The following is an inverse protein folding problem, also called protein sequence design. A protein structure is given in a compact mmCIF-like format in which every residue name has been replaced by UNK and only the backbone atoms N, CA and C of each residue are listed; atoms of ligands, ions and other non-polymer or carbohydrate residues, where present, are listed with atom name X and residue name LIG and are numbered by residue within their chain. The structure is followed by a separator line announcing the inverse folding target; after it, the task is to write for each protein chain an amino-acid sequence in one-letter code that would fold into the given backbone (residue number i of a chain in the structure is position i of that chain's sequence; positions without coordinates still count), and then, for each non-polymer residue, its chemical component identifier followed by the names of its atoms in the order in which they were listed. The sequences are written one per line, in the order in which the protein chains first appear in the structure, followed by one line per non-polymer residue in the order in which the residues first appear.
data_IF_659065933435
#
_entry.id   IF_659065933435
#
_cell.length_a   1.000
_cell.length_b   1.000
_cell.length_c   1.000
_cell.angle_alpha   90.00
_cell.angle_beta   90.00
_cell.angle_gamma   90.00
#
_symmetry.space_group_name_H-M   'P 1'
#
loop_
_entity.id
_entity.type
_entity.pdbx_description
1 polymer ?
#
# COMPACT_ATOMS: atom_id res chain seq x y z
N UNK A 1 10.89 11.44 -12.53
CA UNK A 1 10.76 11.54 -14.26
C UNK A 1 11.80 10.19 -14.31
N UNK A 2 12.64 9.79 -14.00
CA UNK A 2 14.20 9.71 -14.09
C UNK A 2 14.99 10.77 -14.22
N UNK A 3 16.60 10.24 -14.86
CA UNK A 3 17.57 11.15 -15.23
C UNK A 3 17.35 11.52 -16.65
N UNK A 4 16.64 11.00 -17.49
CA UNK A 4 16.74 11.16 -18.83
C UNK A 4 15.35 10.81 -19.44
N UNK A 5 15.21 12.02 -20.54
CA UNK A 5 14.07 10.87 -21.29
C UNK A 5 13.19 12.84 -20.99
N UNK A 6 12.25 12.79 -22.17
CA UNK A 6 11.69 14.40 -22.17
C UNK A 6 10.93 15.13 -21.67
N UNK A 7 10.36 14.33 -20.22
CA UNK A 7 9.82 14.50 -18.53
C UNK A 7 10.92 14.92 -17.88
N UNK A 8 12.24 14.38 -17.69
CA UNK A 8 13.33 14.64 -16.75
C UNK A 8 13.68 15.80 -16.00
N UNK A 9 13.55 16.82 -16.66
CA UNK A 9 13.58 18.53 -15.96
C UNK A 9 11.88 19.20 -16.25
N UNK A 10 10.62 17.93 -15.96
CA UNK A 10 10.06 18.53 -15.90
C UNK A 10 9.40 18.44 -13.64
N UNK A 11 9.02 19.51 -13.37
CA UNK A 11 7.92 18.37 -12.07
C UNK A 11 7.73 17.93 -12.47
N UNK A 12 7.15 17.27 -11.24
CA UNK A 12 5.98 16.62 -11.04
C UNK A 12 5.73 15.89 -9.50
N UNK A 13 4.57 15.50 -8.75
CA UNK A 13 4.25 14.50 -7.80
C UNK A 13 3.80 13.05 -8.48
N UNK A 14 4.04 12.33 -7.09
CA UNK A 14 3.62 11.06 -6.75
C UNK A 14 2.40 9.98 -8.23
N UNK A 15 1.31 11.54 -8.24
CA UNK A 15 0.01 11.04 -8.87
C UNK A 15 0.48 11.58 -10.42
N UNK A 16 1.44 12.21 -10.75
CA UNK A 16 1.68 12.54 -11.87
C UNK A 16 2.39 11.34 -12.81
N UNK A 17 3.49 10.33 -12.10
CA UNK A 17 3.88 9.39 -12.53
C UNK A 17 3.35 8.08 -12.22
N UNK A 18 2.35 7.93 -11.75
CA UNK A 18 1.19 7.16 -11.83
C UNK A 18 0.24 7.32 -12.78
N UNK A 19 0.01 8.46 -13.31
CA UNK A 19 -0.38 8.94 -14.64
C UNK A 19 0.03 8.14 -15.88
N UNK A 20 1.27 8.30 -15.82
CA UNK A 20 2.07 7.17 -16.85
C UNK A 20 2.38 5.93 -16.94
N UNK A 21 2.43 5.37 -15.60
CA UNK A 21 2.63 3.84 -15.14
C UNK A 21 1.36 3.52 -16.31
N UNK A 22 -0.11 3.81 -16.04
CA UNK A 22 -1.44 3.28 -16.39
C UNK A 22 -1.73 2.59 -15.19
N UNK A 23 -1.27 2.79 -13.84
CA UNK A 23 -1.55 2.65 -12.58
C UNK A 23 -3.03 2.88 -12.15
N UNK A 24 -2.51 4.80 -12.30
CA UNK A 24 -3.85 5.64 -11.90
C UNK A 24 -5.40 5.38 -12.72
N UNK A 25 -4.84 5.00 -13.84
CA UNK A 25 -6.68 4.80 -14.86
C UNK A 25 -6.57 3.81 -14.43
N UNK A 26 -6.08 2.51 -13.63
CA UNK A 26 -6.64 1.26 -13.28
C UNK A 26 -7.44 0.74 -12.29
N UNK A 27 -7.35 2.33 -11.49
CA UNK A 27 -7.94 1.79 -10.16
C UNK A 27 -9.12 3.26 -9.53
N UNK A 28 -9.87 2.57 -9.51
CA UNK A 28 -11.42 3.30 -8.97
C UNK A 28 -12.23 2.61 -9.33
N UNK A 29 -13.59 2.75 -9.06
CA UNK A 29 -15.10 2.43 -9.76
C UNK A 29 -15.21 2.26 -11.11
N UNK A 30 -16.36 1.67 -11.10
CA UNK A 30 -16.81 1.46 -12.81
C UNK A 30 -17.60 2.33 -13.42
N UNK A 31 -17.83 3.50 -14.15
CA UNK A 31 -18.16 4.57 -14.61
C UNK A 31 -17.73 6.23 -13.65
N UNK A 32 -16.42 5.75 -12.94
CA UNK A 32 -16.32 7.06 -11.94
C UNK A 32 -14.66 7.62 -12.29
N UNK A 33 -14.29 8.63 -11.97
CA UNK A 33 -13.28 8.96 -12.65
C UNK A 33 -12.15 8.41 -11.82
N UNK A 34 -10.88 8.50 -12.28
CA UNK A 34 -9.35 7.91 -11.75
C UNK A 34 -9.30 8.21 -10.14
N UNK A 35 -8.46 7.40 -9.05
CA UNK A 35 -8.78 7.60 -8.14
C UNK A 35 -7.27 7.64 -7.41
N UNK A 36 -6.91 8.71 -6.67
CA UNK A 36 -5.52 8.80 -6.23
C UNK A 36 -5.54 8.00 -5.45
N UNK A 37 -4.86 6.76 -5.09
CA UNK A 37 -4.50 5.60 -3.85
C UNK A 37 -3.94 6.21 -2.58
N UNK A 38 -3.69 7.68 -2.42
CA UNK A 38 -2.81 8.27 -1.91
C UNK A 38 -1.38 8.32 -2.51
N UNK A 39 -0.42 8.53 -1.94
CA UNK A 39 1.11 8.50 -2.62
C UNK A 39 1.74 7.09 -2.80
N UNK A 40 0.86 6.06 -1.67
CA UNK A 40 1.42 4.79 -1.66
C UNK A 40 2.13 4.12 -3.16
N UNK A 41 1.67 3.94 -4.16
CA UNK A 41 1.82 3.71 -5.26
C UNK A 41 3.05 3.90 -5.89
N UNK A 42 3.18 5.70 -6.06
CA UNK A 42 4.15 6.12 -6.44
C UNK A 42 5.52 6.75 -5.35
N UNK A 43 5.14 7.30 -4.40
CA UNK A 43 6.31 7.54 -3.81
C UNK A 43 7.25 6.78 -3.14
N UNK A 44 6.18 5.89 -2.68
CA UNK A 44 6.45 4.53 -1.44
C UNK A 44 6.27 3.02 -2.21
N UNK A 45 5.79 2.72 -3.28
CA UNK A 45 6.10 1.56 -3.52
C UNK A 45 6.95 1.94 -4.97
N UNK A 46 6.80 2.87 -5.81
CA UNK A 46 7.23 2.65 -7.18
C UNK A 46 8.44 3.65 -6.76
N UNK A 47 8.46 4.54 -5.64
CA UNK A 47 9.88 5.41 -5.16
C UNK A 47 10.35 4.58 -4.43
N UNK A 48 10.10 4.86 -3.12
CA UNK A 48 11.31 4.50 -1.93
C UNK A 48 11.46 3.47 -1.49
N UNK A 49 10.81 2.06 -1.95
CA UNK A 49 10.99 0.99 -1.81
C UNK A 49 12.17 0.72 -2.92
N UNK A 50 11.73 0.45 -4.23
CA UNK A 50 12.81 0.38 -5.14
C UNK A 50 13.90 1.03 -5.42
N UNK A 51 14.38 2.13 -4.64
CA UNK A 51 15.19 2.95 -4.25
C UNK A 51 15.79 2.53 -3.19
N UNK A 52 15.79 2.17 -2.52
CA UNK A 52 16.15 1.40 -0.96
C UNK A 52 16.74 0.00 -1.63
N UNK A 53 15.83 -0.89 -1.89
CA UNK A 53 16.38 -2.16 -2.21
C UNK A 53 17.79 -1.86 -3.95
N UNK A 54 17.26 -1.08 -4.51
CA UNK A 54 18.36 -0.36 -5.37
C UNK A 54 19.98 -0.16 -4.77
N UNK A 55 19.74 0.55 -3.75
CA UNK A 55 20.90 1.00 -2.61
C UNK A 55 21.50 -0.32 -2.22
N UNK A 56 20.31 -1.13 -1.55
CA UNK A 56 20.88 -2.97 -0.83
C UNK A 56 21.77 -3.21 -1.93
N UNK A 57 21.27 -3.44 -3.46
CA UNK A 57 21.97 -4.09 -4.19
C UNK A 57 22.95 -3.38 -4.83
N UNK A 58 23.14 -1.95 -5.14
CA UNK A 58 24.60 -1.55 -5.29
C UNK A 58 25.76 -1.59 -4.13
N UNK A 59 24.97 -1.87 -2.86
CA UNK A 59 26.14 -1.73 -1.86
C UNK A 59 26.54 -3.11 -1.80
N UNK A 60 25.72 -4.10 -1.82
CA UNK A 60 25.97 -5.66 -1.92
C UNK A 60 27.33 -5.49 -3.35
N UNK A 61 26.99 -5.61 -4.42
CA UNK A 61 27.37 -5.11 -5.39
C UNK A 61 29.42 -4.52 -4.96
N UNK A 62 29.07 -3.27 -4.53
CA UNK A 62 30.31 -2.43 -4.39
C UNK A 62 31.45 -3.16 -3.50
N UNK A 63 30.80 -3.97 -2.32
CA UNK A 63 31.61 -4.52 -1.67
C UNK A 63 32.41 -5.64 -2.01
N UNK A 64 31.71 -6.30 -3.35
CA UNK A 64 32.66 -7.43 -3.83
C UNK A 64 33.72 -6.51 -4.86
N UNK A 65 33.15 -5.48 -5.75
CA UNK A 65 34.06 -4.79 -6.69
C UNK A 65 34.90 -3.59 -6.23
N UNK A 66 34.75 -3.23 -4.67
CA UNK A 66 35.00 -2.05 -4.41
C UNK A 66 35.28 -0.72 -5.36
N UNK A 67 33.62 -0.63 -6.35
CA UNK A 67 33.36 0.26 -6.85
C UNK A 67 32.00 0.86 -6.52
N UNK A 68 31.66 2.06 -6.70
CA UNK A 68 30.47 2.74 -6.54
C UNK A 68 29.60 3.09 -7.72
N UNK A 69 28.58 3.37 -7.99
CA UNK A 69 27.61 3.11 -8.99
C UNK A 69 26.63 4.36 -8.80
N UNK A 70 26.40 4.47 -9.31
CA UNK A 70 24.66 5.69 -9.55
C UNK A 70 23.28 4.45 -9.80
N UNK A 71 22.44 4.46 -8.73
CA UNK A 71 21.47 4.41 -9.15
C UNK A 71 19.97 5.39 -9.61
N UNK A 72 19.53 4.76 -10.59
CA UNK A 72 18.57 5.51 -11.31
C UNK A 72 17.14 5.49 -10.78
N UNK A 73 16.51 5.89 -9.62
CA UNK A 73 15.36 4.97 -9.61
C UNK A 73 13.63 5.73 -9.67
N UNK A 74 13.87 5.76 -11.16
CA UNK A 74 12.52 6.27 -11.17
C UNK A 74 11.24 6.45 -10.87
N UNK A 75 9.97 6.89 -10.12
CA UNK A 75 9.14 6.53 -9.45
C UNK A 75 7.90 6.13 -10.67
N UNK A 76 8.00 6.94 -11.88
CA UNK A 76 7.42 6.20 -13.03
C UNK A 76 7.49 4.71 -13.51
N UNK A 77 8.62 4.35 -13.43
CA UNK A 77 9.46 3.03 -13.79
C UNK A 77 8.94 2.21 -12.72
N UNK A 78 9.07 2.70 -11.70
CA UNK A 78 8.59 1.61 -10.47
C UNK A 78 7.15 1.66 -10.08
N UNK A 79 6.57 2.72 -10.33
CA UNK A 79 4.74 2.58 -10.56
C UNK A 79 4.68 1.48 -11.78
N UNK A 80 5.14 1.39 -12.73
CA UNK A 80 4.89 1.02 -14.00
C UNK A 80 5.04 -0.99 -13.92
N UNK A 81 6.29 -0.92 -12.94
CA UNK A 81 7.24 -2.47 -12.32
C UNK A 81 6.19 -2.84 -11.85
N UNK A 82 5.69 -2.33 -10.85
CA UNK A 82 4.17 -2.70 -10.05
C UNK A 82 2.52 -3.08 -10.87
N UNK A 83 2.76 -2.50 -11.93
CA UNK A 83 1.63 -2.97 -12.41
C UNK A 83 1.81 -3.79 -13.61
N UNK A 84 2.98 -4.71 -14.16
CA UNK A 84 3.37 -5.84 -14.53
C UNK A 84 2.38 -6.81 -14.58
N UNK A 85 2.02 -7.98 -13.65
CA UNK A 85 0.64 -8.43 -13.42
C UNK A 85 -0.10 -8.15 -14.90
N UNK A 86 -0.52 -6.36 -14.62
CA UNK A 86 -2.03 -6.11 -15.45
C UNK A 86 -1.47 -5.92 -16.36
N UNK A 87 -0.46 -5.97 -17.06
CA UNK A 87 -0.09 -5.81 -18.68
C UNK A 87 0.33 -7.32 -18.93
N UNK A 88 0.87 -8.30 -18.51
CA UNK A 88 0.47 -9.10 -18.90
C UNK A 88 -0.77 -10.15 -18.68
N UNK A 89 -1.30 -9.94 -18.16
CA UNK A 89 -3.27 -10.07 -18.04
C UNK A 89 -3.61 -9.42 -19.60
N UNK A 90 -3.33 -7.91 -19.42
CA UNK A 90 -4.18 -7.03 -20.81
C UNK A 90 -3.42 -7.81 -22.18
N UNK A 91 -2.46 -8.18 -21.97
CA UNK A 91 -1.85 -8.83 -23.84
C UNK A 91 -2.97 -10.38 -23.70
N UNK A 92 -2.62 -10.78 -22.65
CA UNK A 92 -3.26 -12.15 -22.28
C UNK A 92 -4.91 -12.11 -22.76
N UNK A 93 -5.61 -10.90 -22.84
CA UNK A 93 -6.90 -10.82 -22.91
C UNK A 93 -7.84 -10.51 -21.70
N UNK A 94 -7.05 -10.98 -20.34
CA UNK A 94 -7.77 -11.66 -19.46
C UNK A 94 -8.11 -10.05 -18.41
N UNK A 95 -7.42 -9.16 -18.46
CA UNK A 95 -7.70 -8.10 -17.96
C UNK A 95 -8.51 -6.92 -19.51
N UNK A 96 -9.18 -6.25 -18.65
CA UNK A 96 -10.27 -5.11 -19.98
C UNK A 96 -9.42 -3.80 -19.50
N UNK A 97 -9.35 -2.63 -20.78
CA UNK A 97 -9.30 -1.34 -20.14
C UNK A 97 -10.44 -0.55 -19.84
N UNK A 98 -11.09 -0.82 -18.72
CA UNK A 98 -11.67 -0.28 -18.30
C UNK A 98 -11.99 -1.08 -17.12
N UNK A 99 -12.09 0.24 -15.78
CA UNK A 99 -12.01 -0.16 -14.17
C UNK A 99 -13.48 -1.09 -13.55
N UNK A 100 -13.73 -1.51 -12.58
CA UNK A 100 -14.49 -1.88 -12.19
C UNK A 100 -15.01 -3.02 -13.37
N UNK A 101 -14.40 -3.71 -13.83
CA UNK A 101 -14.51 -4.54 -14.74
C UNK A 101 -14.33 -6.10 -14.61
N UNK A 102 -13.19 -6.14 -13.85
CA UNK A 102 -12.30 -7.56 -13.91
C UNK A 102 -12.29 -7.76 -12.18
N UNK A 103 -11.06 -8.95 -12.23
CA UNK A 103 -11.38 -10.08 -11.29
C UNK A 103 -10.86 -9.04 -10.15
N UNK A 104 -9.98 -8.09 -9.96
CA UNK A 104 -8.88 -7.55 -9.02
C UNK A 104 -9.51 -5.67 -8.62
N UNK A 105 -10.47 -5.49 -9.44
CA UNK A 105 -10.50 -3.91 -9.15
C UNK A 105 -11.73 -3.67 -8.85
N UNK A 106 -12.62 -4.78 -8.00
CA UNK A 106 -13.65 -4.50 -7.00
C UNK A 106 -14.93 -4.73 -8.36
N UNK A 107 -14.67 -5.66 -9.41
CA UNK A 107 -16.22 -6.14 -9.96
C UNK A 107 -16.81 -7.57 -9.35
N UNK A 108 -16.10 -8.33 -9.52
CA UNK A 108 -16.21 -9.78 -8.43
C UNK A 108 -16.84 -9.22 -7.06
N UNK A 109 -18.13 -10.49 -7.18
CA UNK A 109 -18.84 -10.14 -6.12
C UNK A 109 -17.92 -10.51 -4.37
N UNK A 110 -16.97 -11.85 -5.08
CA UNK A 110 -16.47 -12.40 -3.92
C UNK A 110 -15.02 -11.74 -3.82
N UNK A 111 -14.75 -10.42 -4.73
CA UNK A 111 -13.30 -9.77 -4.52
C UNK A 111 -13.26 -7.94 -4.19
N UNK A 112 -14.47 -8.23 -2.90
CA UNK A 112 -14.95 -6.34 -3.06
C UNK A 112 -15.00 -5.95 -1.63
N UNK A 113 -15.39 -4.43 -0.90
CA UNK A 113 -16.19 -4.23 0.05
C UNK A 113 -17.37 -4.30 -0.05
N UNK A 114 -18.09 -4.33 1.11
CA UNK A 114 -19.38 -4.40 1.52
C UNK A 114 -19.91 -3.20 2.65
N UNK A 115 -20.33 -2.68 2.50
CA UNK A 115 -21.13 -1.95 3.93
C UNK A 115 -22.04 -2.63 4.52
N UNK A 116 -22.15 -2.40 6.22
CA UNK A 116 -22.53 -3.10 6.98
C UNK A 116 -23.74 -2.62 7.57
N UNK A 117 -24.57 -2.65 8.20
CA UNK A 117 -26.13 -2.30 8.78
C UNK A 117 -25.75 -1.40 9.35
N UNK A 118 -24.74 -0.74 10.19
CA UNK A 118 -23.91 0.53 10.83
C UNK A 118 -22.91 1.47 9.83
N UNK A 119 -23.34 0.71 8.87
CA UNK A 119 -22.31 2.08 7.69
C UNK A 119 -20.53 1.95 7.63
N UNK A 120 -20.49 1.08 8.85
CA UNK A 120 -18.88 0.32 8.51
C UNK A 120 -19.01 -0.48 7.26
N UNK A 121 -17.41 -0.78 6.88
CA UNK A 121 -17.29 -1.75 5.92
C UNK A 121 -16.44 -3.07 5.94
N UNK A 122 -16.37 -4.37 5.51
CA UNK A 122 -15.81 -5.56 5.40
C UNK A 122 -15.25 -5.71 3.69
N UNK A 123 -14.70 -6.56 4.15
CA UNK A 123 -13.53 -6.77 2.43
C UNK A 123 -13.56 -8.08 2.77
N UNK A 124 -13.53 -8.62 1.11
CA UNK A 124 -13.59 -9.76 0.55
C UNK A 124 -12.14 -10.61 -0.20
N UNK A 125 -12.03 -11.34 -0.39
CA UNK A 125 -11.35 -12.26 -1.24
C UNK A 125 -10.97 -13.74 -1.23
N UNK A 126 -12.22 -13.97 -1.37
CA UNK A 126 -12.46 -15.65 -1.21
C UNK A 126 -12.25 -15.56 -2.86
N UNK A 127 -11.14 -15.62 -3.90
CA UNK A 127 -10.88 -16.33 -5.34
C UNK A 127 -11.08 -17.80 -5.30
N UNK A 128 -10.59 -18.54 -4.53
CA UNK A 128 -10.29 -19.86 -4.91
C UNK A 128 -11.25 -20.49 -4.31
N UNK A 129 -12.08 -21.69 -4.80
CA UNK A 129 -13.05 -22.26 -4.92
C UNK A 129 -14.08 -22.26 -2.95
N UNK A 130 -12.89 -23.11 -2.61
CA UNK A 130 -13.08 -23.63 -1.20
C UNK A 130 -13.18 -22.49 -0.47
N UNK A 131 -12.53 -21.50 -0.85
CA UNK A 131 -12.67 -19.93 0.12
C UNK A 131 -13.95 -19.59 0.00
N UNK A 132 -14.89 -19.23 -1.24
CA UNK A 132 -15.86 -19.10 -1.55
C UNK A 132 -17.20 -20.13 -1.44
N UNK A 133 -17.15 -21.40 -0.99
CA UNK A 133 -17.56 -21.90 -0.68
C UNK A 133 -17.99 -21.95 0.39
N UNK A 134 -17.17 -21.45 1.62
CA UNK A 134 -16.80 -20.95 3.41
C UNK A 134 -17.84 -19.71 3.18
N UNK A 135 -17.39 -18.62 2.02
CA UNK A 135 -18.48 -17.48 2.25
C UNK A 135 -19.83 -17.52 2.08
N UNK A 136 -20.40 -18.56 0.70
CA UNK A 136 -21.01 -18.63 0.90
C UNK A 136 -22.02 -19.31 2.05
N UNK A 137 -21.32 -20.69 2.88
CA UNK A 137 -22.10 -21.23 4.17
C UNK A 137 -21.85 -19.83 5.13
N UNK A 138 -21.51 -19.25 5.37
CA UNK A 138 -21.16 -18.34 6.59
C UNK A 138 -22.13 -16.85 6.24
N UNK A 139 -22.31 -16.97 5.20
CA UNK A 139 -23.59 -15.65 4.66
C UNK A 139 -25.05 -16.35 4.52
N UNK A 140 -25.12 -17.48 4.11
CA UNK A 140 -26.43 -18.45 4.18
C UNK A 140 -27.30 -17.79 3.10
N UNK A 141 -26.43 -17.38 1.53
CA UNK A 141 -27.00 -17.33 0.72
C UNK A 141 -26.85 -18.60 -0.16
N UNK A 142 -28.10 -18.54 -1.21
CA UNK A 142 -28.32 -20.12 -2.14
C UNK A 142 -27.19 -20.28 -2.72
N UNK A 143 -26.53 -20.97 -2.67
CA UNK A 143 -25.31 -21.97 -3.10
C UNK A 143 -25.43 -22.28 -4.52
N UNK A 144 -26.85 -22.82 -5.08
CA UNK A 144 -27.02 -23.08 -5.93
C UNK A 144 -27.07 -21.44 -7.32
N UNK A 145 -27.69 -20.32 -6.57
CA UNK A 145 -27.58 -19.04 -7.71
C UNK A 145 -26.42 -18.44 -7.59
N UNK A 146 -25.49 -18.67 -6.34
CA UNK A 146 -23.91 -18.48 -6.18
C UNK A 146 -23.01 -19.03 -7.12
N UNK A 147 -23.16 -20.91 -7.61
CA UNK A 147 -22.22 -21.43 -8.05
C UNK A 147 -21.69 -21.05 -9.20
N UNK A 148 -22.46 -19.98 -10.28
CA UNK A 148 -21.54 -19.42 -11.36
C UNK A 148 -20.52 -18.55 -11.03
N UNK A 149 -19.65 -18.85 -9.92
CA UNK A 149 -18.20 -17.71 -9.50
C UNK A 149 -17.80 -16.72 -10.49
N UNK A 150 -17.18 -17.84 -11.40
CA UNK A 150 -16.65 -17.24 -12.23
C UNK A 150 -17.40 -16.70 -13.62
N UNK A 151 -18.56 -16.57 -13.67
CA UNK A 151 -19.06 -15.97 -14.84
C UNK A 151 -19.40 -14.11 -14.47
N UNK A 152 -18.84 -13.75 -15.21
CA UNK A 152 -18.36 -12.11 -15.71
C UNK A 152 -19.87 -11.54 -15.58
N UNK A 153 -20.83 -12.39 -16.51
CA UNK A 153 -22.22 -11.92 -16.61
C UNK A 153 -23.16 -11.76 -15.35
N UNK A 154 -22.97 -12.64 -14.44
CA UNK A 154 -24.17 -12.69 -13.50
C UNK A 154 -23.17 -11.82 -12.21
N UNK A 155 -21.84 -11.34 -11.82
CA UNK A 155 -21.21 -11.15 -11.46
C UNK A 155 -21.98 -9.70 -10.37
N UNK A 156 -22.85 -8.23 -11.81
CA UNK A 156 -23.50 -7.19 -11.01
C UNK A 156 -24.72 -7.61 -9.79
N UNK A 157 -25.59 -9.15 -10.70
CA UNK A 157 -26.70 -9.22 -9.64
C UNK A 157 -25.70 -10.32 -8.32
N UNK A 158 -25.03 -10.99 -8.60
CA UNK A 158 -24.73 -11.63 -7.27
C UNK A 158 -23.76 -10.87 -6.13
N UNK A 159 -23.25 -9.35 -6.74
CA UNK A 159 -22.83 -8.50 -5.71
C UNK A 159 -23.90 -7.74 -5.12
N UNK A 160 -25.04 -7.10 -6.18
CA UNK A 160 -26.67 -6.39 -4.92
C UNK A 160 -26.99 -7.52 -4.38
N UNK A 161 -27.00 -9.04 -4.71
CA UNK A 161 -27.73 -10.07 -3.54
C UNK A 161 -26.61 -9.55 -2.17
N UNK A 162 -25.05 -10.13 -2.11
CA UNK A 162 -24.31 -10.05 -1.25
C UNK A 162 -24.07 -8.66 -0.72
N UNK A 163 -23.97 -7.57 -1.12
CA UNK A 163 -24.85 -6.31 -0.77
C UNK A 163 -25.76 -6.40 0.14
N UNK A 164 -26.61 -6.66 -0.22
CA UNK A 164 -27.81 -6.73 0.55
C UNK A 164 -27.73 -7.61 2.08
N UNK A 165 -27.46 -8.71 1.45
CA UNK A 165 -26.64 -9.80 2.90
C UNK A 165 -26.22 -8.88 4.00
N UNK A 166 -24.65 -8.26 3.22
CA UNK A 166 -24.16 -7.77 4.43
C UNK A 166 -24.68 -6.56 5.21
N UNK A 167 -25.27 -5.55 4.21
CA UNK A 167 -26.52 -4.55 4.82
C UNK A 167 -26.96 -5.56 6.32
N UNK A 168 -27.26 -6.90 6.67
CA UNK A 168 -28.03 -7.23 7.35
C UNK A 168 -27.61 -7.45 8.78
N UNK A 169 -26.54 -7.02 8.83
CA UNK A 169 -25.66 -7.35 10.70
C UNK A 169 -24.45 -5.99 10.52
N UNK A 170 -24.03 -5.79 11.65
CA UNK A 170 -23.03 -4.60 11.68
C UNK A 170 -21.73 -5.30 11.88
N UNK A 171 -21.15 -4.55 11.09
CA UNK A 171 -19.24 -5.08 10.98
C UNK A 171 -18.88 -5.61 11.94
N UNK A 172 -19.07 -5.64 12.95
CA UNK A 172 -18.87 -6.55 14.63
C UNK A 172 -19.57 -7.61 14.73
N UNK A 173 -20.69 -8.29 13.94
CA UNK A 173 -21.22 -9.75 13.80
C UNK A 173 -20.84 -10.19 12.81
N UNK A 174 -20.59 -9.70 11.87
CA UNK A 174 -19.65 -10.36 10.76
C UNK A 174 -18.38 -10.47 11.21
N UNK A 175 -17.40 -9.43 11.78
CA UNK A 175 -16.08 -10.00 12.14
C UNK A 175 -16.50 -11.46 13.43
N UNK A 176 -17.61 -11.89 14.13
CA UNK A 176 -17.87 -13.20 14.81
C UNK A 176 -18.13 -13.73 14.59
N UNK A 177 -18.65 -14.20 12.81
CA UNK A 177 -19.00 -15.17 11.98
C UNK A 177 -17.72 -15.41 10.89
N UNK A 178 -16.97 -14.62 10.94
CA UNK A 178 -16.36 -14.77 9.68
C UNK A 178 -14.55 -14.56 9.72
N UNK A 179 -14.14 -13.36 10.89
CA UNK A 179 -12.99 -13.41 10.76
C UNK A 179 -11.94 -14.38 11.70
N UNK A 180 -11.01 -14.35 11.47
CA UNK A 180 -9.77 -15.36 11.35
C UNK A 180 -10.27 -16.74 10.69
N UNK A 181 -11.43 -16.82 9.59
CA UNK A 181 -11.59 -18.10 8.84
C UNK A 181 -10.86 -18.13 7.72
N UNK A 182 -10.73 -19.17 6.62
CA UNK A 182 -10.09 -18.98 5.47
C UNK A 182 -11.85 -18.57 4.25
N UNK A 183 -12.29 -17.08 4.58
CA UNK A 183 -13.24 -16.73 3.80
C UNK A 183 -12.37 -15.80 3.15
N UNK A 184 -11.11 -15.47 3.54
CA UNK A 184 -10.49 -14.05 3.07
C UNK A 184 -11.33 -13.19 3.44
N UNK A 185 -12.04 -12.57 4.63
CA UNK A 185 -12.63 -11.43 5.54
C UNK A 185 -11.82 -10.62 6.08
N UNK A 186 -12.15 -9.57 6.33
CA UNK A 186 -11.47 -8.44 7.08
C UNK A 186 -12.88 -7.58 7.21
N UNK A 187 -12.53 -6.42 8.54
CA UNK A 187 -13.11 -5.29 8.63
C UNK A 187 -12.13 -4.37 7.69
N UNK A 188 -12.82 -3.32 7.33
CA UNK A 188 -11.93 -1.81 7.06
C UNK A 188 -11.78 -1.47 7.68
N UNK A 189 -11.04 -0.74 8.27
CA UNK A 189 -10.66 -0.63 9.51
C UNK A 189 -10.08 1.01 9.66
N UNK A 190 -10.64 2.27 10.19
CA UNK A 190 -9.57 3.67 9.34
C UNK A 190 -7.89 3.71 10.49
N UNK A 191 -7.21 4.61 10.06
CA UNK A 191 -6.22 4.72 11.32
C UNK A 191 -6.22 4.82 12.33
N UNK A 192 -7.08 5.45 12.85
CA UNK A 192 -7.95 5.23 14.73
C UNK A 192 -7.95 4.17 14.84
N UNK A 193 -8.55 2.90 14.28
CA UNK A 193 -9.09 1.59 14.77
C UNK A 193 -7.96 0.99 14.60
N UNK A 194 -7.36 1.00 13.46
CA UNK A 194 -6.40 -0.11 13.14
C UNK A 194 -5.25 -0.74 14.12
N UNK A 195 -4.44 0.28 15.28
CA UNK A 195 -3.78 0.17 16.30
C UNK A 195 -4.60 -1.09 17.27
N UNK A 196 -5.84 -0.50 17.13
CA UNK A 196 -6.60 -1.37 18.24
C UNK A 196 -6.94 -2.65 18.13
N UNK A 197 -6.98 -2.96 16.83
CA UNK A 197 -7.94 -4.24 16.12
C UNK A 197 -6.76 -6.08 17.31
N UNK A 198 -7.28 -6.34 17.78
CA UNK A 198 -6.40 -7.55 18.61
C UNK A 198 -5.64 -8.63 17.74
N UNK A 199 -5.45 -8.44 16.18
CA UNK A 199 -4.72 -9.18 15.50
C UNK A 199 -2.99 -8.66 15.79
N UNK A 200 -3.59 -6.71 15.28
CA UNK A 200 -2.44 -5.45 15.48
C UNK A 200 -1.44 -5.47 16.80
N UNK A 201 -2.35 -5.34 17.69
CA UNK A 201 -1.86 -5.47 18.95
C UNK A 201 -0.37 -6.74 19.41
N UNK A 202 -1.58 -7.71 19.01
CA UNK A 202 -0.72 -9.07 18.93
C UNK A 202 0.46 -9.38 18.46
N UNK A 203 0.54 -8.65 17.60
CA UNK A 203 1.78 -8.34 16.53
C UNK A 203 2.68 -7.78 16.76
N UNK A 204 2.20 -6.78 17.12
CA UNK A 204 2.99 -5.48 17.52
C UNK A 204 2.81 -4.26 16.11
N UNK A 205 2.03 -4.59 15.67
CA UNK A 205 1.84 -3.76 13.69
C UNK A 205 2.08 -2.01 14.18
N UNK A 206 1.74 -1.77 15.26
CA UNK A 206 1.51 -0.44 15.92
C UNK A 206 2.49 0.14 17.07
N UNK A 207 3.12 0.79 17.11
CA UNK A 207 4.20 1.43 17.94
C UNK A 207 3.46 3.09 18.70
N UNK A 208 3.96 3.03 19.43
CA UNK A 208 3.96 4.58 19.83
C UNK A 208 4.93 5.14 20.34
N UNK A 209 5.65 6.40 19.65
CA UNK A 209 6.74 6.83 19.79
C UNK A 209 6.62 8.33 20.23
N UNK A 210 7.06 9.10 21.18
CA UNK A 210 6.62 10.23 21.65
C UNK A 210 5.51 10.98 21.71
N UNK A 211 4.32 9.55 22.21
CA UNK A 211 2.76 9.88 22.53
C UNK A 211 2.38 9.37 21.06
N UNK A 212 2.74 9.30 20.07
CA UNK A 212 2.32 9.01 18.54
C UNK A 212 1.91 8.09 18.16
N UNK A 213 1.13 6.95 17.99
CA UNK A 213 0.85 5.69 17.12
C UNK A 213 1.29 6.00 15.80
N UNK A 214 1.69 4.71 15.02
CA UNK A 214 2.79 4.84 14.06
C UNK A 214 2.96 3.39 13.69
N UNK A 215 2.79 3.02 12.55
CA UNK A 215 3.40 1.47 12.36
C UNK A 215 5.04 1.00 12.82
N UNK A 216 5.15 0.13 13.44
CA UNK A 216 6.35 -0.78 13.55
C UNK A 216 7.46 -1.19 12.41
N UNK A 217 8.46 -0.43 12.07
CA UNK A 217 9.71 -1.15 11.06
C UNK A 217 8.83 -2.71 10.58
N UNK A 218 8.90 -2.54 9.42
CA UNK A 218 8.90 -4.05 8.78
C UNK A 218 9.84 -4.23 7.38
N UNK A 219 10.33 -5.18 7.15
CA UNK A 219 10.14 -6.58 7.76
C UNK A 219 10.53 -6.76 8.93
N UNK A 220 9.74 -8.04 9.51
CA UNK A 220 10.57 -8.76 11.28
C UNK A 220 11.39 -9.21 11.07
N UNK A 221 12.72 -9.19 11.17
CA UNK A 221 13.94 -10.13 10.87
C UNK A 221 13.94 -10.95 12.25
N UNK A 222 14.66 -12.65 12.11
CA UNK A 222 14.41 -13.12 13.23
C UNK A 222 15.54 -13.07 14.45
N UNK A 223 16.47 -12.31 13.62
CA UNK A 223 18.01 -12.16 14.87
C UNK A 223 18.09 -10.44 14.86
N UNK A 224 17.91 -9.75 13.98
CA UNK A 224 18.01 -7.86 14.09
C UNK A 224 17.11 -7.26 13.95
N UNK A 225 16.53 -7.17 15.34
CA UNK A 225 15.31 -6.36 15.67
C UNK A 225 15.28 -4.49 15.40
N UNK A 226 14.99 -3.83 14.60
CA UNK A 226 14.95 -2.86 14.15
C UNK A 226 13.97 -1.91 15.34
N UNK A 227 14.42 -1.02 15.71
CA UNK A 227 13.90 0.22 16.75
C UNK A 227 13.25 1.57 15.94
N UNK A 228 12.66 2.19 16.51
CA UNK A 228 12.44 3.53 16.60
C UNK A 228 13.12 4.35 17.58
N UNK A 229 13.94 5.14 17.55
CA UNK A 229 14.68 5.66 18.54
C UNK A 229 14.01 7.08 18.98
N UNK A 230 13.64 7.65 18.08
CA UNK A 230 12.96 9.23 18.18
C UNK A 230 11.75 9.49 17.35
N UNK A 231 10.58 10.37 17.51
CA UNK A 231 9.79 10.93 16.64
C UNK A 231 10.59 12.12 15.53
N UNK A 232 10.36 12.77 14.50
CA UNK A 232 10.72 13.50 14.00
C UNK A 232 11.71 14.96 14.57
N UNK A 233 12.44 14.83 14.20
CA UNK A 233 13.20 16.50 14.41
C UNK A 233 13.19 17.64 14.06
N UNK A 234 12.96 18.36 14.35
CA UNK A 234 12.70 19.77 13.73
C UNK A 234 13.89 19.81 12.65
N UNK A 235 14.09 21.00 11.63
CA UNK A 235 14.87 21.10 10.64
C UNK A 235 15.84 22.05 11.78
N UNK A 236 17.38 21.22 11.57
CA UNK A 236 18.69 22.24 12.41
C UNK A 236 18.80 21.53 13.56
N UNK A 237 17.98 20.90 13.99
CA UNK A 237 17.65 20.00 15.42
C UNK A 237 19.03 19.66 15.50
N UNK A 238 19.61 18.96 14.54
CA UNK A 238 21.08 17.85 14.61
C UNK A 238 22.02 18.49 13.69
N UNK A 239 22.11 19.64 13.41
CA UNK A 239 23.55 20.20 12.54
C UNK A 239 24.32 20.36 13.20
N UNK A 240 24.56 21.03 14.55
CA UNK A 240 25.77 21.02 15.40
C UNK A 240 26.44 19.44 15.57
N UNK A 241 25.61 18.60 16.00
CA UNK A 241 25.81 17.29 16.24
C UNK A 241 26.62 16.28 15.28
N UNK A 242 26.44 16.91 14.45
CA UNK A 242 26.15 16.27 12.47
C UNK A 242 27.84 17.04 11.97
N UNK A 243 28.23 18.16 12.09
CA UNK A 243 29.15 18.77 12.28
C UNK A 243 30.07 18.44 13.03
N UNK A 244 29.76 18.46 14.09
CA UNK A 244 31.36 17.81 15.14
C UNK A 244 31.30 16.38 14.86
N UNK A 245 30.62 15.49 14.61
CA UNK A 245 30.85 14.05 14.20
C UNK A 245 31.91 13.90 12.31
N UNK A 246 31.45 14.90 11.72
CA UNK A 246 32.48 14.99 10.56
C UNK A 246 33.64 15.90 10.88
N UNK A 247 33.96 16.32 11.70
CA UNK A 247 35.22 16.83 12.51
C UNK A 247 35.53 17.88 12.48
N UNK A 248 34.18 19.35 12.33
CA UNK A 248 34.20 20.28 12.77
C UNK A 248 34.54 20.87 14.25
N UNK A 249 35.22 22.15 13.93
CA UNK A 249 35.81 22.71 15.30
C UNK A 249 34.32 23.57 15.76
N UNK A 250 34.06 23.72 17.23
CA UNK A 250 33.50 24.91 17.15
C UNK A 250 33.31 26.24 16.89
N UNK A 251 34.42 26.55 16.47
CA UNK A 251 34.47 28.08 15.53
C UNK A 251 34.56 27.83 14.40
N UNK A 252 35.04 26.98 13.96
CA UNK A 252 34.06 26.70 12.79
C UNK A 252 32.38 26.80 12.54
N UNK A 253 32.20 26.04 13.42
CA UNK A 253 30.18 25.56 13.67
C UNK A 253 29.56 27.25 13.86
N UNK A 254 30.51 27.74 14.89
CA UNK A 254 30.23 29.55 15.20
C UNK A 254 29.97 30.24 13.35
N UNK A 255 31.26 30.40 12.81
CA UNK A 255 30.83 30.99 11.78
C UNK A 255 30.12 30.39 10.90
N UNK A 256 30.09 29.17 10.39
CA UNK A 256 28.89 28.77 9.36
C UNK A 256 27.23 29.36 9.94
N UNK A 257 27.11 29.05 11.59
CA UNK A 257 26.31 29.64 11.62
C UNK A 257 25.91 31.15 11.72
N UNK A 258 26.90 32.07 11.60
CA UNK A 258 27.04 33.27 11.53
C UNK A 258 27.08 33.90 10.08
N UNK A 259 27.42 32.98 9.81
CA UNK A 259 27.16 33.08 8.28
C UNK A 259 26.00 32.77 7.30
N UNK A 260 24.99 32.16 8.39
CA UNK A 260 23.51 32.29 7.81
C UNK A 260 23.64 30.48 6.99
N UNK A 261 25.16 29.86 6.65
CA UNK A 261 24.92 28.77 5.94
C UNK A 261 24.44 27.37 6.33
N UNK A 262 24.20 27.35 8.01
CA UNK A 262 23.36 26.53 9.02
C UNK A 262 22.04 27.09 9.67
N UNK A 263 21.06 26.44 10.18
CA UNK A 263 19.89 27.30 10.79
C UNK A 263 20.82 27.48 11.79
N UNK A 264 19.89 29.49 12.80
CA UNK A 264 20.64 29.68 13.77
C UNK A 264 20.24 29.32 15.13
#
# INVERSE_FOLDING_TARGET
WGQTGPMAQAAGHDINYIGLSGALHAIGRAGERPVPPLNLVGDFGGGGMLLAFGMVCALLEAQKSGKGQVVDAAMVDGAATLMAMFFTMGAAGAFKDRRGTNLLDGAAHFYDTYECADGHHICLGSIEPQFYALLLEKTGVDKAQFAPQMDVTQWPALKAELTRVFRTRTRAQWCEIMEGTDVCFAPVLSIFEAPDHPHNKARGTFVTVDGMPQPAPSPRFSRTAPAISHSAHAPGQDSEQVLRNCGFSGEEIAALRSGGVIPA
#
